data_IF_707018940158
#
_entry.id   IF_707018940158
#
_cell.length_a   1.000
_cell.length_b   1.000
_cell.length_c   1.000
_cell.angle_alpha   90.00
_cell.angle_beta   90.00
_cell.angle_gamma   90.00
#
_symmetry.space_group_name_H-M   'P 1'
#
loop_
_entity.id
_entity.type
_entity.pdbx_description
1 polymer ?
#
# COMPACT_ATOMS: atom_id res chain seq x y z
N UNK A 1 16.61 -4.65 -9.59
CA UNK A 1 17.21 -3.97 -8.48
C UNK A 1 17.40 -5.13 -7.05
N UNK A 2 18.00 -5.90 -7.19
CA UNK A 2 17.63 -7.39 -5.69
C UNK A 2 17.63 -6.75 -5.10
N UNK A 3 16.83 -6.38 -3.65
CA UNK A 3 16.92 -6.01 -2.96
C UNK A 3 18.26 -7.51 -1.86
N UNK A 4 18.65 -7.27 -1.22
CA UNK A 4 19.77 -8.09 -0.09
C UNK A 4 18.35 -8.29 1.24
N UNK A 5 18.53 -9.98 0.75
CA UNK A 5 17.43 -9.97 2.00
C UNK A 5 18.42 -9.35 3.46
N UNK A 6 17.57 -9.41 4.46
CA UNK A 6 17.97 -8.01 5.74
C UNK A 6 19.10 -8.84 6.33
N UNK A 7 20.00 -8.05 6.30
CA UNK A 7 21.30 -8.60 6.17
C UNK A 7 21.27 -9.19 7.77
N UNK A 8 21.79 -10.46 8.24
CA UNK A 8 22.17 -11.51 9.51
C UNK A 8 22.31 -10.00 10.88
N UNK A 9 23.62 -9.62 10.49
CA UNK A 9 23.88 -8.51 11.55
C UNK A 9 22.94 -7.09 11.73
N UNK A 10 22.31 -6.94 10.44
CA UNK A 10 21.63 -5.93 11.43
C UNK A 10 20.71 -6.37 12.03
N UNK A 11 19.67 -7.51 11.40
CA UNK A 11 18.73 -8.32 12.91
C UNK A 11 19.20 -8.65 13.94
N UNK A 12 20.27 -9.33 14.14
CA UNK A 12 21.04 -9.38 15.67
C UNK A 12 20.94 -8.13 16.12
N UNK A 13 21.70 -7.03 15.79
CA UNK A 13 22.28 -5.73 16.32
C UNK A 13 20.90 -5.06 16.69
N UNK A 14 19.80 -5.41 16.16
CA UNK A 14 18.28 -4.61 16.65
C UNK A 14 17.73 -5.87 17.67
N UNK A 15 18.08 -7.25 17.24
CA UNK A 15 17.70 -8.22 18.39
C UNK A 15 18.33 -7.59 19.85
N UNK A 16 19.26 -7.74 20.11
CA UNK A 16 20.37 -7.53 21.15
C UNK A 16 20.03 -6.09 21.73
N UNK A 17 19.56 -5.24 21.06
CA UNK A 17 19.09 -3.80 21.19
C UNK A 17 17.67 -4.17 22.31
N UNK A 18 16.82 -4.40 21.46
CA UNK A 18 15.35 -4.85 21.74
C UNK A 18 15.13 -5.73 22.57
N UNK A 19 15.88 -7.09 22.77
CA UNK A 19 15.58 -7.39 23.58
C UNK A 19 16.34 -7.56 25.14
N UNK A 20 17.51 -6.06 25.27
CA UNK A 20 18.12 -5.60 26.23
C UNK A 20 17.82 -4.25 26.52
N UNK A 21 18.41 -3.68 26.70
CA UNK A 21 18.12 -1.96 27.64
C UNK A 21 17.23 -1.59 26.88
N UNK A 22 16.57 -1.25 25.90
CA UNK A 22 15.80 -0.69 24.80
C UNK A 22 13.96 -1.21 25.03
N UNK A 23 14.01 -2.03 26.11
CA UNK A 23 12.25 -2.38 26.31
C UNK A 23 12.86 -3.40 27.26
N UNK A 24 13.22 -3.10 28.20
CA UNK A 24 13.60 -3.95 29.41
C UNK A 24 12.22 -4.37 30.15
N UNK A 25 11.11 -3.84 30.02
CA UNK A 25 9.86 -4.66 30.38
C UNK A 25 8.76 -5.19 29.41
N UNK A 26 9.80 -5.37 28.00
CA UNK A 26 8.73 -5.76 27.26
C UNK A 26 9.03 -7.84 26.92
N UNK A 27 8.16 -8.79 26.83
CA UNK A 27 8.65 -10.06 26.94
C UNK A 27 8.83 -10.17 25.01
N UNK A 28 9.66 -10.50 24.70
CA UNK A 28 9.72 -10.53 23.38
C UNK A 28 10.08 -11.80 22.52
N UNK A 29 9.14 -12.00 22.06
CA UNK A 29 9.44 -14.06 21.62
C UNK A 29 10.56 -13.98 20.19
N UNK A 30 10.84 -13.00 19.58
CA UNK A 30 12.09 -13.20 18.37
C UNK A 30 13.28 -12.64 18.93
N UNK A 31 14.21 -13.69 19.59
CA UNK A 31 15.50 -13.66 20.52
C UNK A 31 16.63 -13.58 19.80
N UNK A 32 16.66 -14.40 18.65
CA UNK A 32 17.38 -14.93 17.48
C UNK A 32 16.92 -14.37 16.26
N UNK A 33 18.10 -14.59 14.91
CA UNK A 33 18.02 -14.55 13.48
C UNK A 33 16.40 -15.57 12.72
N UNK A 34 17.01 -17.11 13.97
CA UNK A 34 16.53 -17.75 13.36
C UNK A 34 14.80 -18.12 14.00
N UNK A 35 14.48 -17.47 14.99
CA UNK A 35 13.31 -16.99 15.42
C UNK A 35 12.70 -16.12 14.43
N UNK A 36 13.38 -14.87 13.50
CA UNK A 36 13.13 -14.11 12.82
C UNK A 36 12.60 -14.46 11.52
N UNK A 37 13.28 -15.54 10.91
CA UNK A 37 13.07 -16.43 10.05
C UNK A 37 11.97 -16.91 9.96
N UNK A 38 11.75 -17.61 11.12
CA UNK A 38 10.65 -18.63 11.45
C UNK A 38 9.02 -17.75 11.32
N UNK A 39 9.40 -16.25 12.43
CA UNK A 39 8.15 -15.17 12.66
C UNK A 39 7.78 -15.47 10.72
N UNK A 40 8.92 -14.28 10.25
CA UNK A 40 8.74 -14.28 8.88
C UNK A 40 8.61 -15.31 7.80
N UNK A 41 8.37 -16.65 8.08
CA UNK A 41 8.35 -17.73 7.15
C UNK A 41 6.62 -17.63 7.06
N UNK A 42 6.43 -17.64 8.76
CA UNK A 42 4.34 -17.92 9.31
C UNK A 42 3.90 -16.79 8.75
N UNK A 43 4.42 -15.39 9.02
CA UNK A 43 4.08 -14.09 8.52
C UNK A 43 3.61 -14.12 7.20
N UNK A 44 4.90 -14.59 6.25
CA UNK A 44 4.04 -14.63 4.59
C UNK A 44 2.97 -15.71 4.41
N UNK A 45 2.38 -16.52 5.07
CA UNK A 45 1.09 -16.86 4.40
C UNK A 45 0.02 -16.13 4.92
N UNK A 46 0.33 -14.81 5.63
CA UNK A 46 -1.20 -14.24 6.16
C UNK A 46 -1.10 -13.02 4.40
N UNK A 47 -1.01 -13.62 3.02
CA UNK A 47 -1.31 -12.62 2.63
C UNK A 47 -0.61 -13.14 0.62
N UNK A 48 -0.97 -12.02 -0.11
CA UNK A 48 -0.59 -12.58 -1.36
C UNK A 48 1.01 -12.95 -1.45
N UNK A 49 1.36 -14.27 -2.10
CA UNK A 49 2.61 -14.09 -2.41
C UNK A 49 3.34 -13.13 -3.67
N UNK A 50 4.49 -13.29 -3.42
CA UNK A 50 5.28 -12.83 -4.52
C UNK A 50 5.51 -13.49 -5.48
N UNK A 51 4.91 -13.69 -7.10
CA UNK A 51 5.32 -14.19 -7.85
C UNK A 51 6.33 -13.43 -8.92
N UNK A 52 7.15 -14.68 -9.60
CA UNK A 52 8.37 -14.16 -10.41
C UNK A 52 8.26 -14.28 -11.96
N UNK A 53 7.91 -13.34 -12.39
CA UNK A 53 7.76 -13.18 -13.86
C UNK A 53 9.35 -12.68 -14.83
N UNK A 54 9.65 -13.00 -16.02
CA UNK A 54 10.18 -12.42 -17.22
C UNK A 54 9.59 -11.31 -18.22
N UNK A 55 9.35 -10.28 -18.44
CA UNK A 55 8.98 -9.56 -19.46
C UNK A 55 10.21 -10.06 -20.35
N UNK A 56 10.29 -9.76 -21.70
CA UNK A 56 11.02 -9.53 -22.64
C UNK A 56 10.37 -8.35 -23.71
N UNK A 57 12.00 -8.11 -23.94
CA UNK A 57 11.10 -6.47 -24.89
C UNK A 57 12.70 -6.44 -25.68
N UNK A 58 12.14 -5.78 -26.90
CA UNK A 58 13.00 -5.89 -28.12
C UNK A 58 13.53 -4.10 -28.35
N UNK A 59 14.59 -3.59 -27.84
CA UNK A 59 15.01 -2.23 -28.26
C UNK A 59 16.58 -2.31 -29.09
N UNK A 60 16.00 -1.84 -30.19
CA UNK A 60 17.49 -0.90 -31.07
C UNK A 60 17.61 -2.28 -31.66
N UNK A 61 16.73 -3.03 -31.98
CA UNK A 61 17.20 -4.54 -32.22
C UNK A 61 18.11 -5.72 -31.58
N UNK A 62 17.72 -5.40 -30.43
CA UNK A 62 18.30 -6.36 -29.39
C UNK A 62 17.74 -7.05 -28.33
N UNK A 63 17.77 -7.93 -28.33
CA UNK A 63 16.28 -8.26 -26.91
C UNK A 63 16.92 -8.09 -25.69
N UNK A 64 15.77 -8.00 -24.51
CA UNK A 64 16.23 -7.39 -23.36
C UNK A 64 15.29 -8.29 -22.67
N UNK A 65 15.82 -8.82 -21.63
CA UNK A 65 15.12 -9.60 -20.51
C UNK A 65 15.00 -9.10 -18.87
N UNK A 66 13.54 -8.86 -18.44
CA UNK A 66 13.37 -8.46 -17.10
C UNK A 66 13.14 -9.21 -16.55
N UNK A 67 13.92 -9.83 -15.61
CA UNK A 67 12.91 -10.82 -14.08
C UNK A 67 12.61 -9.76 -13.42
N UNK A 68 11.84 -9.78 -12.65
CA UNK A 68 10.68 -9.04 -11.57
C UNK A 68 10.62 -9.62 -10.90
N UNK A 69 10.27 -9.55 -9.64
CA UNK A 69 9.29 -10.11 -8.57
C UNK A 69 8.40 -9.08 -8.07
N UNK A 70 7.13 -9.20 -7.94
CA UNK A 70 5.38 -8.63 -8.05
C UNK A 70 4.31 -9.56 -7.31
N UNK A 71 3.72 -8.93 -6.71
CA UNK A 71 2.21 -9.58 -6.61
C UNK A 71 1.13 -9.14 -7.27
N UNK A 72 0.55 -10.21 -7.55
CA UNK A 72 -0.56 -9.81 -8.67
C UNK A 72 -1.58 -8.50 -8.34
N UNK A 73 -1.68 -7.36 -8.70
CA UNK A 73 -2.49 -5.91 -8.29
C UNK A 73 -3.46 -6.20 -8.08
N UNK A 74 -4.14 -7.27 -8.82
CA UNK A 74 -6.00 -7.40 -8.46
C UNK A 74 -5.81 -8.29 -7.32
N UNK A 75 -5.09 -9.45 -6.86
CA UNK A 75 -5.27 -10.00 -5.51
C UNK A 75 -4.61 -9.60 -4.61
N UNK A 76 -3.87 -8.91 -4.40
CA UNK A 76 -3.88 -7.74 -3.26
C UNK A 76 -4.77 -6.89 -3.09
N UNK A 77 -4.95 -6.69 -3.67
CA UNK A 77 -6.09 -5.17 -3.86
C UNK A 77 -7.47 -6.16 -3.33
N UNK A 78 -7.81 -7.03 -3.48
CA UNK A 78 -8.92 -7.98 -3.02
C UNK A 78 -8.80 -8.52 -1.48
N UNK A 79 -7.45 -8.94 -1.17
CA UNK A 79 -6.80 -9.24 -0.32
C UNK A 79 -6.93 -8.02 1.12
N UNK A 80 -6.43 -6.84 0.53
CA UNK A 80 -6.67 -5.53 1.37
C UNK A 80 -8.25 -5.30 2.04
N UNK A 81 -8.86 -5.06 0.52
CA UNK A 81 -10.46 -4.94 0.82
C UNK A 81 -11.74 -5.75 0.92
N UNK A 82 -10.67 -6.69 1.73
CA UNK A 82 -11.98 -8.09 2.39
C UNK A 82 -11.75 -8.23 3.31
N UNK A 83 -10.38 -7.63 3.81
CA UNK A 83 -9.82 -7.89 5.23
C UNK A 83 -10.70 -7.27 6.09
N UNK A 84 -11.43 -7.74 7.26
CA UNK A 84 -12.90 -7.50 8.06
C UNK A 84 -11.68 -6.35 9.15
N UNK A 85 -10.84 -6.62 9.33
CA UNK A 85 -9.64 -5.66 10.36
C UNK A 85 -8.94 -4.15 9.33
N UNK A 86 -9.28 -4.61 8.27
CA UNK A 86 -9.13 -3.15 7.55
C UNK A 86 -10.34 -2.54 6.68
N UNK A 87 -11.22 -3.26 6.87
CA UNK A 87 -12.45 -2.61 6.30
C UNK A 87 -13.28 -1.63 7.19
N UNK A 88 -13.04 -1.27 8.50
CA UNK A 88 -13.36 0.03 8.84
C UNK A 88 -12.91 1.31 8.77
N UNK A 89 -11.33 1.06 8.27
CA UNK A 89 -10.45 2.09 7.79
C UNK A 89 -10.05 2.26 6.40
N UNK A 90 -11.39 2.03 5.51
CA UNK A 90 -11.14 1.88 4.47
C UNK A 90 -12.38 3.27 4.37
N UNK A 91 -12.43 3.40 3.55
CA UNK A 91 -13.44 4.93 2.78
C UNK A 91 -14.14 4.73 1.64
N UNK A 92 -15.29 4.03 1.80
CA UNK A 92 -15.73 3.23 0.77
C UNK A 92 -17.17 4.00 0.09
N UNK A 93 -16.99 5.62 0.62
CA UNK A 93 -17.60 6.76 0.15
C UNK A 93 -16.92 8.16 0.30
N UNK A 94 -17.17 9.17 -0.62
CA UNK A 94 -16.40 10.24 -0.77
C UNK A 94 -17.44 11.08 0.52
N UNK A 95 -16.60 11.88 0.69
CA UNK A 95 -17.67 13.02 2.06
C UNK A 95 -16.89 14.31 1.61
N UNK A 96 -18.33 14.65 2.26
CA UNK A 96 -18.54 16.32 2.00
C UNK A 96 -17.68 17.01 3.20
N UNK A 97 -16.57 17.66 3.20
CA UNK A 97 -15.98 18.42 3.96
C UNK A 97 -16.11 19.97 4.08
N UNK A 98 -16.75 20.44 5.10
CA UNK A 98 -16.70 21.69 5.31
C UNK A 98 -16.26 22.65 6.42
N UNK A 99 -15.74 23.90 6.42
CA UNK A 99 -15.04 24.47 7.06
C UNK A 99 -16.22 25.60 7.39
N UNK A 100 -16.89 25.85 8.63
CA UNK A 100 -17.12 26.88 9.54
C UNK A 100 -16.09 28.04 10.23
N UNK A 101 -16.57 29.27 9.84
CA UNK A 101 -15.56 30.37 10.41
C UNK A 101 -16.58 31.40 10.55
N UNK A 102 -17.19 31.87 11.85
CA UNK A 102 -17.92 32.67 12.09
C UNK A 102 -19.56 32.61 11.56
N UNK A 103 -19.66 33.33 10.78
CA UNK A 103 -20.89 32.78 9.54
C UNK A 103 -20.74 32.51 8.55
N UNK A 104 -19.65 32.72 8.04
CA UNK A 104 -19.02 32.02 6.76
C UNK A 104 -19.19 30.59 6.14
N UNK A 105 -19.80 29.59 5.80
CA UNK A 105 -19.76 27.90 5.67
C UNK A 105 -18.88 28.04 3.98
N UNK A 106 -18.00 27.30 3.76
CA UNK A 106 -17.00 27.24 3.20
C UNK A 106 -16.59 25.18 2.88
N UNK A 107 -17.23 25.01 1.69
CA UNK A 107 -16.71 23.70 1.28
C UNK A 107 -15.40 23.67 1.02
N UNK A 108 -14.61 22.05 1.08
CA UNK A 108 -13.86 21.94 0.86
C UNK A 108 -13.98 20.86 0.08
N UNK A 109 -12.89 20.95 -1.11
CA UNK A 109 -12.96 19.76 -2.04
C UNK A 109 -11.81 19.24 -2.77
N UNK A 110 -10.23 19.93 -2.09
CA UNK A 110 -9.14 19.79 -2.51
C UNK A 110 -8.38 18.45 -1.56
N UNK A 111 -9.17 18.00 -0.86
CA UNK A 111 -8.77 16.33 -0.52
C UNK A 111 -9.14 15.55 -1.47
N UNK A 112 -8.52 14.36 -1.89
CA UNK A 112 -8.87 12.98 -2.84
C UNK A 112 -10.30 12.37 -2.21
N UNK A 113 -10.88 12.88 -0.87
CA UNK A 113 -11.48 12.62 -0.44
C UNK A 113 -12.94 12.78 -0.12
N UNK A 114 -12.73 14.06 -1.13
CA UNK A 114 -13.69 14.88 -0.74
C UNK A 114 -14.09 15.87 -2.31
N UNK A 115 -13.64 15.44 -3.56
CA UNK A 115 -13.59 16.16 -4.58
C UNK A 115 -15.14 15.76 -5.14
N UNK A 116 -15.94 16.38 -5.76
CA UNK A 116 -17.45 16.36 -6.11
C UNK A 116 -16.84 14.95 -7.06
N UNK A 117 -16.02 15.34 -8.50
CA UNK A 117 -16.11 14.22 -9.33
C UNK A 117 -15.86 12.89 -8.64
N UNK A 118 -15.74 12.24 -7.42
CA UNK A 118 -15.66 10.58 -6.71
C UNK A 118 -17.08 10.76 -6.32
N UNK A 119 -18.08 11.84 -5.69
CA UNK A 119 -19.49 11.85 -5.60
C UNK A 119 -20.10 11.04 -6.72
N UNK A 120 -19.64 12.54 -8.19
CA UNK A 120 -20.59 11.99 -9.08
C UNK A 120 -20.63 10.47 -9.84
N UNK A 121 -19.32 10.36 -9.85
CA UNK A 121 -19.38 8.94 -10.32
C UNK A 121 -19.50 7.57 -9.49
N UNK A 122 -19.50 7.84 -8.23
CA UNK A 122 -20.12 6.71 -6.92
C UNK A 122 -21.55 6.60 -6.87
N UNK A 123 -21.94 7.56 -7.16
CA UNK A 123 -23.68 8.09 -7.38
C UNK A 123 -24.00 7.65 -8.30
N UNK A 124 -23.58 7.27 -9.71
CA UNK A 124 -23.69 7.44 -11.05
C UNK A 124 -23.69 5.88 -11.06
N UNK A 125 -23.16 4.72 -10.05
CA UNK A 125 -23.22 3.41 -10.44
C UNK A 125 -25.02 2.41 -10.14
N UNK A 126 -24.94 1.85 -10.47
CA UNK A 126 -26.16 0.95 -10.32
C UNK A 126 -26.43 0.75 -9.18
N UNK A 127 -27.99 1.05 -8.37
CA UNK A 127 -28.16 1.19 -6.91
C UNK A 127 -29.22 -0.14 -6.99
N UNK A 128 -28.91 -1.30 -7.94
CA UNK A 128 -29.85 -2.28 -7.83
C UNK A 128 -29.89 -3.30 -6.78
N UNK A 129 -30.63 -3.71 -6.01
CA UNK A 129 -31.11 -4.66 -4.83
C UNK A 129 -30.15 -5.62 -4.90
N UNK A 130 -29.13 -6.09 -4.24
CA UNK A 130 -28.42 -7.18 -4.40
C UNK A 130 -26.95 -7.23 -4.80
N UNK A 131 -26.79 -6.13 -5.90
CA UNK A 131 -25.31 -5.78 -6.52
C UNK A 131 -25.31 -4.62 -5.88
N UNK A 132 -24.03 -5.13 -4.77
CA UNK A 132 -23.58 -3.68 -4.22
C UNK A 132 -21.50 -3.72 -5.25
N UNK A 133 -21.77 -2.18 -5.67
CA UNK A 133 -21.19 -1.44 -6.67
C UNK A 133 -20.48 -0.14 -5.58
N UNK A 134 -18.79 -0.25 -5.76
CA UNK A 134 -18.40 0.66 -5.37
C UNK A 134 -17.13 1.25 -6.10
N UNK A 135 -17.01 2.50 -6.38
CA UNK A 135 -16.07 3.25 -7.02
C UNK A 135 -14.47 3.10 -6.44
N UNK A 136 -13.43 2.10 -6.46
CA UNK A 136 -12.24 2.31 -5.63
C UNK A 136 -11.27 3.10 -6.59
N UNK A 137 -11.57 4.27 -6.14
CA UNK A 137 -10.20 5.62 -6.75
C UNK A 137 -8.52 4.82 -6.38
N UNK A 138 -8.13 4.57 -7.46
CA UNK A 138 -6.50 3.57 -7.39
C UNK A 138 -5.06 4.87 -7.18
N UNK A 139 -5.12 5.12 -5.70
CA UNK A 139 -4.51 6.29 -6.01
C UNK A 139 -2.65 5.93 -6.00
N UNK A 140 -2.19 5.63 -7.47
CA UNK A 140 -1.13 4.70 -7.55
C UNK A 140 0.07 6.10 -7.12
N UNK A 141 1.41 5.49 -5.58
CA UNK A 141 1.95 7.01 -5.60
C UNK A 141 3.59 6.09 -6.04
N UNK A 142 4.24 5.79 -6.92
CA UNK A 142 6.24 6.06 -6.73
C UNK A 142 6.94 7.14 -6.45
N UNK A 143 8.04 6.79 -6.16
CA UNK A 143 8.77 7.97 -5.46
C UNK A 143 10.01 8.58 -6.34
N UNK A 144 10.19 9.63 -6.10
CA UNK A 144 11.29 9.97 -7.02
C UNK A 144 10.88 11.18 -8.01
N UNK A 145 11.09 12.64 -8.70
CA UNK A 145 10.72 13.51 -9.26
C UNK A 145 9.70 14.56 -8.39
N UNK A 146 8.18 15.13 -8.65
CA UNK A 146 7.50 16.10 -8.47
C UNK A 146 6.22 16.06 -8.40
N UNK A 147 5.44 16.69 -7.47
CA UNK A 147 3.75 16.75 -7.42
C UNK A 147 3.78 18.32 -7.05
N UNK A 148 4.52 19.22 -6.08
CA UNK A 148 5.24 20.26 -5.82
C UNK A 148 6.39 20.93 -5.96
N UNK A 149 6.54 22.33 -5.43
CA UNK A 149 7.99 22.84 -5.39
C UNK A 149 8.58 21.67 -4.58
N UNK A 150 8.06 21.06 -3.55
CA UNK A 150 8.31 20.50 -2.53
C UNK A 150 8.74 18.94 -2.27
N UNK A 151 8.13 18.21 -3.61
CA UNK A 151 7.32 16.90 -3.01
C UNK A 151 7.09 15.67 -4.71
N UNK A 152 8.70 15.02 -4.63
CA UNK A 152 8.96 13.50 -4.71
C UNK A 152 8.20 12.60 -6.00
N UNK A 153 7.45 13.08 -7.31
CA UNK A 153 7.29 11.90 -7.75
C UNK A 153 6.73 11.55 -9.41
N UNK A 154 6.97 10.64 -9.89
CA UNK A 154 7.33 10.14 -11.64
C UNK A 154 5.74 9.33 -12.06
N UNK A 155 5.94 9.15 -13.29
CA UNK A 155 4.53 8.49 -14.58
C UNK A 155 4.94 6.82 -13.86
N UNK A 156 4.11 6.32 -14.33
CA UNK A 156 3.35 4.67 -14.35
C UNK A 156 2.94 4.61 -16.05
N UNK A 157 3.18 3.61 -16.58
CA UNK A 157 2.73 3.41 -17.58
C UNK A 157 1.66 2.12 -17.09
N UNK A 158 0.24 2.05 -17.62
CA UNK A 158 -0.29 0.72 -17.67
C UNK A 158 -0.85 -0.03 -18.80
#
# INVERSE_FOLDING_TARGET
MIHEAVRVQTVTKLLSGFNGRWAPNTYITIRNYADFQDSLAAARQFGVQFEEEEITHTFRGREYKFKFRYRDPWKWMLDILTDLMLSGLIMWYPVEKYLKHGSRITRMYNELISGTRWWEIQDSLPHEFGMRHVYLPLHLWLDKSSVAKTVSKHPIIL
#
